data_IF_737325756445
#
_entry.id   IF_737325756445
#
_cell.length_a   1.000
_cell.length_b   1.000
_cell.length_c   1.000
_cell.angle_alpha   90.00
_cell.angle_beta   90.00
_cell.angle_gamma   90.00
#
_symmetry.space_group_name_H-M   'P 1'
#
loop_
_entity.id
_entity.type
_entity.pdbx_description
1 polymer ?
#
# COMPACT_ATOMS: atom_id res chain seq x y z
N UNK A 1 -14.05 1.80 10.06
CA UNK A 1 -13.78 0.68 9.34
C UNK A 1 -13.26 -0.51 10.47
N UNK A 2 -13.32 -1.40 10.19
CA UNK A 2 -12.73 -2.39 11.15
C UNK A 2 -11.75 -3.10 10.46
N UNK A 3 -10.53 -2.88 10.90
CA UNK A 3 -9.35 -3.48 10.17
C UNK A 3 -8.45 -4.31 11.36
N UNK A 4 -7.82 -5.76 11.29
CA UNK A 4 -7.51 -6.40 12.28
C UNK A 4 -6.54 -5.58 13.23
N UNK A 5 -6.63 -6.35 14.29
CA UNK A 5 -5.43 -5.24 15.30
C UNK A 5 -3.74 -5.27 14.47
N UNK A 6 -3.53 -6.38 13.56
CA UNK A 6 -2.41 -6.48 12.75
C UNK A 6 -2.32 -5.61 11.63
N UNK A 7 -2.99 -5.34 10.93
CA UNK A 7 -3.50 -4.03 10.00
C UNK A 7 -3.30 -2.42 10.31
N UNK A 8 -3.71 -2.53 11.78
CA UNK A 8 -4.00 -1.34 12.22
C UNK A 8 -2.29 -0.90 13.08
N UNK A 9 -1.64 -2.07 13.60
CA UNK A 9 -0.49 -1.73 13.51
C UNK A 9 0.83 -1.28 12.67
N UNK A 10 0.34 -2.15 11.59
CA UNK A 10 1.10 -1.88 10.44
C UNK A 10 0.82 -0.57 9.89
N UNK A 11 -0.64 -0.06 9.93
CA UNK A 11 -0.69 1.28 9.43
C UNK A 11 -0.55 2.58 10.66
N UNK A 12 -0.25 1.92 11.55
CA UNK A 12 0.23 3.11 12.71
C UNK A 12 1.78 3.18 12.47
N UNK A 13 2.33 2.51 11.88
CA UNK A 13 3.83 3.25 11.67
C UNK A 13 4.03 3.82 10.34
N UNK A 14 3.12 3.88 9.57
CA UNK A 14 3.22 5.36 8.72
C UNK A 14 3.03 6.64 9.25
N UNK A 15 3.81 7.31 9.36
CA UNK A 15 4.85 8.48 9.17
C UNK A 15 3.40 9.04 9.23
N UNK A 16 2.69 10.36 9.27
CA UNK A 16 1.63 10.86 8.95
C UNK A 16 1.99 12.30 8.33
N UNK A 17 1.44 12.51 7.14
CA UNK A 17 1.79 12.63 5.54
C UNK A 17 2.10 12.03 4.60
N UNK A 18 2.87 11.30 4.98
CA UNK A 18 3.17 10.24 4.12
C UNK A 18 2.59 9.57 2.48
N UNK A 19 2.54 10.15 1.94
CA UNK A 19 1.69 8.79 0.82
C UNK A 19 2.23 7.47 0.90
N UNK A 20 1.50 6.85 0.96
CA UNK A 20 1.97 5.40 1.05
C UNK A 20 1.20 4.03 -0.03
N UNK A 21 2.30 3.83 -0.58
CA UNK A 21 2.03 2.52 -1.28
C UNK A 21 1.91 1.02 -0.43
N UNK A 22 1.28 0.42 -0.63
CA UNK A 22 0.31 -1.23 0.14
C UNK A 22 0.86 -2.10 -0.89
N UNK A 23 2.06 -2.78 -0.84
CA UNK A 23 2.17 -4.37 -1.80
C UNK A 23 2.17 -5.26 -1.10
N UNK A 24 1.27 -5.84 -2.05
CA UNK A 24 0.79 -6.80 -2.07
C UNK A 24 -0.74 -6.60 -0.96
N UNK A 25 -1.57 -5.65 -1.46
CA UNK A 25 -2.36 -5.34 -1.14
C UNK A 25 -4.07 -6.29 -0.77
N UNK A 26 -3.79 -6.63 0.07
CA UNK A 26 -4.92 -7.68 0.80
C UNK A 26 -6.43 -6.70 0.69
N UNK A 27 -7.24 -6.76 -0.62
CA UNK A 27 -8.63 -6.11 -0.73
C UNK A 27 -8.88 -4.45 -0.35
N UNK A 28 -7.29 -4.22 -0.61
CA UNK A 28 -7.21 -2.35 -0.13
C UNK A 28 -7.28 -1.86 1.56
N UNK A 29 -7.68 -2.81 2.46
CA UNK A 29 -7.71 -2.48 4.11
C UNK A 29 -7.15 -1.47 4.67
N UNK A 30 -5.43 -1.79 4.49
CA UNK A 30 -4.63 -0.56 5.08
C UNK A 30 -4.42 0.40 4.20
N UNK A 31 -4.14 0.77 2.92
CA UNK A 31 -4.87 2.30 1.93
C UNK A 31 -6.20 2.70 2.34
N UNK A 32 -7.20 2.10 2.60
CA UNK A 32 -8.36 2.60 2.83
C UNK A 32 -8.41 3.29 3.97
N UNK A 33 -8.00 2.13 4.75
CA UNK A 33 -7.79 3.20 6.59
C UNK A 33 -7.08 4.32 6.27
N UNK A 34 -5.61 3.89 6.20
CA UNK A 34 -4.80 5.26 6.11
C UNK A 34 -5.13 7.07 5.67
N UNK A 35 -6.07 6.61 4.46
CA UNK A 35 -6.59 7.94 3.94
C UNK A 35 -7.73 8.12 4.31
N UNK A 36 -8.31 7.27 4.86
CA UNK A 36 -10.15 7.40 5.53
C UNK A 36 -9.72 8.67 7.08
N UNK A 37 -8.44 7.80 7.70
CA UNK A 37 -8.33 7.92 9.16
C UNK A 37 -7.30 9.27 9.14
N UNK A 38 -6.89 9.93 7.89
CA UNK A 38 -6.17 11.14 7.68
C UNK A 38 -4.75 10.83 7.81
N UNK A 39 -4.06 9.80 8.19
CA UNK A 39 -2.58 9.49 8.31
C UNK A 39 -2.31 9.60 7.35
N UNK A 40 -2.39 9.65 5.70
CA UNK A 40 -1.91 9.67 4.66
C UNK A 40 -2.88 10.36 3.87
N UNK A 41 -2.52 11.73 2.97
CA UNK A 41 -3.40 12.12 1.69
C UNK A 41 -3.76 11.42 0.73
N UNK A 42 -3.39 10.39 0.29
CA UNK A 42 -3.10 9.47 -0.93
C UNK A 42 -2.42 8.23 -0.54
N UNK A 43 -2.89 7.12 -1.12
CA UNK A 43 -2.33 6.05 -0.77
C UNK A 43 -2.45 5.27 -2.48
N UNK A 44 -1.59 4.19 -3.13
CA UNK A 44 -1.43 3.20 -3.58
C UNK A 44 -2.00 1.92 -3.49
N UNK A 45 -2.95 1.05 -3.60
CA UNK A 45 -3.49 -0.40 -3.68
C UNK A 45 -2.98 -1.06 -4.44
N UNK A 46 -1.50 -1.91 -4.86
CA UNK A 46 -0.83 -2.74 -5.43
C UNK A 46 -1.02 -4.17 -5.15
N UNK A 47 -1.32 -4.78 -6.05
CA UNK A 47 -1.14 -6.07 -6.28
C UNK A 47 -0.91 -6.99 -7.57
N UNK A 48 -0.78 -8.22 -7.58
CA UNK A 48 -0.72 -8.73 -8.66
C UNK A 48 -2.00 -9.91 -9.18
N UNK A 49 -3.26 -10.04 -8.04
CA UNK A 49 -4.00 -10.48 -7.95
C UNK A 49 -4.98 -9.19 -8.53
N UNK A 50 -5.78 -9.28 -10.24
CA UNK A 50 -6.44 -8.51 -10.04
C UNK A 50 -7.89 -8.35 -9.10
N UNK A 51 -7.98 -9.62 -9.04
CA UNK A 51 -9.51 -9.82 -7.58
C UNK A 51 -9.66 -9.49 -6.53
N UNK A 52 -7.98 -8.60 -6.42
CA UNK A 52 -7.77 -8.05 -4.66
C UNK A 52 -8.08 -6.73 -5.08
N UNK A 53 -7.56 -6.50 -6.24
CA UNK A 53 -7.51 -4.97 -6.81
C UNK A 53 -9.35 -4.61 -6.95
N UNK A 54 -9.66 -4.83 -7.48
CA UNK A 54 -11.38 -5.05 -7.59
C UNK A 54 -12.14 -4.45 -6.49
N UNK A 55 -11.55 -5.91 -4.79
CA UNK A 55 -12.30 -5.26 -3.84
C UNK A 55 -11.59 -4.68 -3.23
N UNK A 56 -10.66 -3.82 -3.44
CA UNK A 56 -9.65 -2.57 -2.63
C UNK A 56 -10.72 -1.40 -3.79
N UNK A 57 -10.44 -1.31 -4.87
CA UNK A 57 -11.44 -0.28 -5.93
C UNK A 57 -12.99 -0.32 -5.55
N UNK A 58 -13.67 -1.14 -4.99
CA UNK A 58 -14.90 -1.79 -4.20
C UNK A 58 -15.30 -0.77 -2.92
N UNK A 59 -14.27 -0.64 -2.35
CA UNK A 59 -13.27 -1.06 -0.56
C UNK A 59 -13.34 0.75 -0.79
N UNK A 60 -12.65 1.55 -1.71
CA UNK A 60 -12.31 2.73 -1.75
C UNK A 60 -13.51 3.46 -2.19
N UNK A 61 -14.12 2.85 -2.85
CA UNK A 61 -15.16 3.74 -3.37
C UNK A 61 -16.65 3.79 -2.76
N UNK A 62 -16.77 2.67 -2.16
CA UNK A 62 -17.55 2.59 -0.89
C UNK A 62 -17.40 3.51 0.48
N UNK A 63 -16.32 4.14 0.30
CA UNK A 63 -15.27 4.90 1.73
C UNK A 63 -15.60 6.27 1.21
N UNK A 64 -15.65 6.63 -0.67
CA UNK A 64 -15.85 8.04 -1.15
C UNK A 64 -14.76 8.26 -1.15
N UNK A 65 -13.27 7.38 -1.13
CA UNK A 65 -11.82 7.51 -1.38
C UNK A 65 -11.27 7.34 -2.88
N UNK A 66 -12.25 6.96 -4.08
CA UNK A 66 -11.42 6.54 -5.14
C UNK A 66 -11.02 7.97 -5.99
N UNK A 67 -10.83 9.17 -5.70
CA UNK A 67 -9.59 9.81 -5.64
C UNK A 67 -8.26 10.40 -5.51
N UNK A 68 -8.66 9.44 -4.06
CA UNK A 68 -7.20 9.57 -3.50
C UNK A 68 -6.20 8.05 -3.14
N UNK A 69 -7.19 7.11 -3.50
CA UNK A 69 -6.44 5.65 -3.57
C UNK A 69 -7.00 5.23 -5.11
N UNK A 70 -5.28 4.99 -6.02
CA UNK A 70 -5.31 4.04 -6.99
C UNK A 70 -4.88 2.86 -6.55
N UNK A 71 -5.51 1.99 -7.18
CA UNK A 71 -5.49 0.64 -7.20
C UNK A 71 -4.40 0.63 -8.60
N UNK A 72 -3.25 -0.91 -8.20
CA UNK A 72 -2.34 -1.23 -9.45
C UNK A 72 -1.79 -2.58 -9.60
N UNK A 73 -2.19 -3.23 -10.70
CA UNK A 73 -1.84 -3.90 -11.05
C UNK A 73 -0.27 -4.32 -11.29
N UNK A 74 0.31 -5.08 -9.87
CA UNK A 74 1.67 -4.89 -10.14
C UNK A 74 2.85 -6.30 -10.03
N UNK A 75 3.30 -6.64 -10.28
CA UNK A 75 4.31 -7.93 -9.48
C UNK A 75 5.18 -6.76 -8.73
N UNK A 76 4.88 -6.97 -7.35
CA UNK A 76 5.75 -6.61 -6.60
C UNK A 76 5.86 -4.84 -6.40
N UNK A 77 7.09 -4.26 -6.95
CA UNK A 77 7.57 -2.72 -6.86
C UNK A 77 7.48 -2.55 -8.73
N UNK A 78 7.35 -3.15 -9.49
CA UNK A 78 7.59 -3.31 -10.84
C UNK A 78 6.81 -2.09 -11.57
N UNK A 79 6.04 -1.81 -11.42
CA UNK A 79 5.13 -0.01 -11.98
C UNK A 79 5.00 0.41 -10.54
N UNK A 80 5.53 0.64 -9.91
CA UNK A 80 5.84 2.13 -9.04
C UNK A 80 6.93 2.73 -9.58
N UNK A 81 6.58 4.52 -9.36
CA UNK A 81 7.75 5.14 -10.06
C UNK A 81 9.10 5.96 -8.92
N UNK A 82 10.31 5.82 -8.70
CA UNK A 82 10.77 6.51 -7.67
C UNK A 82 10.11 8.08 -7.61
N UNK A 83 10.48 8.04 -6.25
CA UNK A 83 9.36 9.56 -5.38
C UNK A 83 7.75 9.62 -5.78
N UNK A 84 7.46 7.96 -6.22
CA UNK A 84 5.45 8.41 -6.41
C UNK A 84 5.22 8.06 -4.85
N UNK A 85 5.96 7.09 -4.02
CA UNK A 85 5.34 6.75 -2.33
C UNK A 85 6.51 7.70 -1.40
N UNK A 86 6.02 8.02 -0.45
CA UNK A 86 6.97 8.53 0.73
C UNK A 86 7.12 7.14 1.94
N UNK A 87 6.03 6.16 1.38
CA UNK A 87 6.00 4.95 2.51
C UNK A 87 6.10 4.06 1.53
N UNK A 88 6.81 2.53 1.96
CA UNK A 88 6.38 1.63 1.51
C UNK A 88 5.70 0.44 2.11
N UNK A 89 4.65 -0.11 2.36
CA UNK A 89 4.27 -1.20 3.23
C UNK A 89 4.42 -2.89 2.11
N UNK A 90 5.10 -3.55 2.78
CA UNK A 90 5.27 -5.01 2.48
C UNK A 90 4.80 -6.01 3.34
N UNK A 91 3.58 -6.66 3.33
CA UNK A 91 3.55 -7.29 4.88
C UNK A 91 2.56 -8.41 4.95
N UNK A 92 2.12 -9.27 5.69
CA UNK A 92 1.37 -10.55 5.17
C UNK A 92 2.18 -11.58 4.13
N UNK A 93 3.56 -11.40 4.04
CA UNK A 93 4.05 -12.23 2.81
C UNK A 93 4.85 -13.39 3.77
N UNK A 94 5.68 -14.33 2.81
CA UNK A 94 6.98 -14.60 3.95
C UNK A 94 7.77 -14.03 3.42
N UNK A 95 8.91 -14.29 4.26
CA UNK A 95 10.21 -13.11 4.36
C UNK A 95 11.12 -13.00 3.29
N UNK A 96 11.25 -14.51 2.76
CA UNK A 96 11.84 -14.63 1.18
C UNK A 96 11.30 -13.58 0.17
N UNK A 97 10.02 -13.77 0.22
CA UNK A 97 9.14 -12.89 -1.12
C UNK A 97 9.78 -11.62 -0.57
N UNK A 98 9.57 -11.01 0.23
CA UNK A 98 9.66 -9.86 0.84
C UNK A 98 11.05 -9.06 0.41
N UNK A 99 11.72 -9.94 0.66
CA UNK A 99 13.31 -9.49 0.22
C UNK A 99 13.47 -9.71 -1.03
N UNK A 100 12.77 -10.74 -2.18
CA UNK A 100 12.74 -10.70 -3.28
C UNK A 100 12.12 -9.57 -3.94
N UNK A 101 11.18 -9.51 -3.85
CA UNK A 101 10.30 -7.84 -3.84
C UNK A 101 11.22 -6.83 -3.52
N UNK A 102 11.72 -6.24 -2.47
CA UNK A 102 12.68 -5.18 -2.52
C UNK A 102 14.14 -5.24 -3.43
N UNK A 103 14.36 -6.14 -3.51
CA UNK A 103 15.44 -6.53 -4.19
C UNK A 103 15.61 -6.57 -5.66
N UNK A 104 14.71 -6.51 -6.23
CA UNK A 104 13.82 -6.82 -7.49
C UNK A 104 14.32 -5.16 -8.10
N UNK A 105 14.06 -3.96 -7.26
CA UNK A 105 13.63 -2.74 -7.71
C UNK A 105 14.47 -1.85 -6.59
N UNK A 106 15.67 -2.14 -6.37
CA UNK A 106 16.34 -0.62 -5.36
C UNK A 106 16.06 0.81 -5.91
N UNK A 107 16.02 0.65 -6.56
CA UNK A 107 16.07 2.60 -7.39
C UNK A 107 14.82 2.75 -6.68
N UNK A 108 13.78 2.20 -6.77
CA UNK A 108 12.78 2.83 -5.67
C UNK A 108 12.56 2.99 -4.50
N UNK A 109 12.83 2.01 -3.61
CA UNK A 109 13.18 2.34 -2.18
C UNK A 109 14.05 3.19 -1.84
N UNK A 110 15.15 3.47 -2.33
CA UNK A 110 16.18 4.88 -2.40
C UNK A 110 15.55 6.19 -2.47
N UNK A 111 14.36 6.55 -2.91
CA UNK A 111 13.47 7.05 -2.83
C UNK A 111 12.62 7.20 -1.68
N UNK A 112 12.01 6.28 -1.34
CA UNK A 112 11.42 5.71 -0.09
C UNK A 112 11.88 6.53 1.16
N UNK A 113 11.20 7.15 2.11
CA UNK A 113 11.49 7.81 3.36
C UNK A 113 11.22 6.35 4.52
N UNK A 114 10.27 5.26 4.54
CA UNK A 114 10.38 4.49 5.22
C UNK A 114 10.26 3.04 4.56
N UNK A 115 10.00 2.15 5.19
CA UNK A 115 9.69 0.57 4.55
C UNK A 115 9.51 -0.18 5.44
N UNK A 116 8.14 -0.50 5.76
CA UNK A 116 7.53 -1.13 6.75
C UNK A 116 6.76 -2.88 6.33
#
# INVERSE_FOLDING_TARGET
>A
MGISYRLKHIAGLVTPGYRAADIGTDHGYVPVFLVKEGISPSAIAVDISRDSLLKAEELAERAGLSDRIECRLSDGLENLMPGEADAVIISGMGGILMCSIMEAHPEILETVKEII
#
